data_IF_869996235295
#
_entry.id   IF_869996235295
#
_cell.length_a   1.000
_cell.length_b   1.000
_cell.length_c   1.000
_cell.angle_alpha   90.00
_cell.angle_beta   90.00
_cell.angle_gamma   90.00
#
_symmetry.space_group_name_H-M   'P 1'
#
loop_
_entity.id
_entity.type
_entity.pdbx_description
1 polymer ?
#
# COMPACT_ATOMS: atom_id res chain seq x y z
N UNK A 1 13.00 10.67 13.69
CA UNK A 1 11.86 10.04 14.18
C UNK A 1 10.97 10.60 13.62
N UNK A 2 10.42 9.97 12.05
CA UNK A 2 9.18 10.16 11.49
C UNK A 2 8.00 9.99 12.55
N UNK A 3 7.37 11.01 13.30
CA UNK A 3 6.07 9.76 13.95
C UNK A 3 5.43 9.40 12.61
N UNK A 4 4.99 8.66 12.02
CA UNK A 4 4.22 7.99 10.88
C UNK A 4 3.02 8.71 10.90
N UNK A 5 2.55 9.31 9.76
CA UNK A 5 1.09 9.80 9.26
C UNK A 5 0.03 8.79 9.50
N UNK A 6 0.68 7.42 9.84
CA UNK A 6 -0.28 6.10 9.89
C UNK A 6 -0.66 6.19 11.19
N UNK A 7 -0.69 6.69 11.97
CA UNK A 7 -1.02 6.51 13.52
C UNK A 7 -2.48 7.37 13.83
N UNK A 8 -2.85 7.65 12.60
CA UNK A 8 -3.62 8.97 12.66
C UNK A 8 -5.06 8.40 12.01
N UNK A 9 -4.94 7.51 11.57
CA UNK A 9 -6.16 7.06 10.52
C UNK A 9 -7.02 6.58 11.34
N UNK A 10 -7.44 5.71 12.70
CA UNK A 10 -7.47 5.56 13.32
C UNK A 10 -8.36 6.38 14.54
N UNK A 11 -7.68 7.97 14.45
CA UNK A 11 -7.79 9.15 15.66
C UNK A 11 -8.94 9.94 14.93
N UNK A 12 -9.66 9.96 16.44
CA UNK A 12 -10.60 10.89 15.94
C UNK A 12 -12.02 10.12 16.09
N UNK A 13 -13.35 10.87 16.21
CA UNK A 13 -14.97 10.82 16.27
C UNK A 13 -15.18 9.45 15.43
N UNK A 14 -15.58 8.85 15.71
CA UNK A 14 -16.43 7.68 14.25
C UNK A 14 -18.09 8.08 14.21
N UNK A 15 -17.11 8.76 13.09
CA UNK A 15 -18.76 9.84 12.66
C UNK A 15 -19.12 8.77 11.11
N UNK A 16 -18.14 8.54 10.36
CA UNK A 16 -18.51 7.85 9.06
C UNK A 16 -18.90 6.04 9.35
N UNK A 17 -19.81 5.78 8.23
CA UNK A 17 -20.29 4.29 8.14
C UNK A 17 -19.41 3.56 7.20
N UNK A 18 -19.12 2.41 7.52
CA UNK A 18 -19.01 1.24 6.39
C UNK A 18 -19.70 -0.13 6.72
N UNK A 19 -20.86 0.18 5.17
CA UNK A 19 -21.69 -1.30 4.96
C UNK A 19 -21.30 -2.20 4.59
N UNK A 20 -21.08 -3.42 5.41
CA UNK A 20 -20.79 -4.85 4.64
C UNK A 20 -21.41 -5.86 4.48
N UNK A 21 -22.10 -6.43 3.72
CA UNK A 21 -23.10 -7.47 3.89
C UNK A 21 -21.80 -9.15 3.80
N UNK A 22 -21.84 -9.92 4.42
CA UNK A 22 -20.69 -11.28 5.05
C UNK A 22 -21.73 -12.51 5.31
N UNK A 23 -21.10 -12.98 5.26
CA UNK A 23 -21.66 -14.64 5.63
C UNK A 23 -21.95 -14.96 6.91
N UNK A 24 -22.69 -16.00 7.89
CA UNK A 24 -22.47 -15.99 9.52
C UNK A 24 -21.24 -16.85 9.81
N UNK A 25 -20.96 -18.02 8.93
CA UNK A 25 -19.22 -18.03 9.10
C UNK A 25 -18.41 -17.08 9.20
N UNK A 26 -17.98 -16.36 8.31
CA UNK A 26 -17.40 -15.16 8.44
C UNK A 26 -17.69 -14.20 9.62
N UNK A 27 -18.52 -13.51 10.27
CA UNK A 27 -19.10 -12.92 11.30
C UNK A 27 -18.25 -13.77 12.45
N UNK A 28 -18.82 -14.98 12.24
CA UNK A 28 -18.42 -16.13 13.72
C UNK A 28 -17.02 -15.60 13.84
N UNK A 29 -16.16 -16.00 12.97
CA UNK A 29 -15.06 -16.04 12.76
C UNK A 29 -14.10 -14.68 13.88
N UNK A 30 -14.77 -13.52 12.63
CA UNK A 30 -14.54 -12.24 12.99
C UNK A 30 -14.59 -11.75 14.90
N UNK A 31 -16.25 -12.49 14.94
CA UNK A 31 -16.05 -12.16 16.28
C UNK A 31 -15.69 -12.71 17.54
N UNK A 32 -15.35 -14.18 16.80
CA UNK A 32 -14.23 -14.90 17.91
C UNK A 32 -12.90 -14.42 17.83
N UNK A 33 -12.28 -13.70 16.67
CA UNK A 33 -11.00 -13.03 16.80
C UNK A 33 -11.05 -11.74 17.48
N UNK A 34 -12.10 -11.05 17.89
CA UNK A 34 -12.31 -10.04 18.18
C UNK A 34 -12.68 -10.05 19.59
N UNK A 35 -12.70 -11.12 19.71
CA UNK A 35 -12.96 -11.54 21.67
C UNK A 35 -11.75 -12.12 22.29
N UNK A 36 -10.76 -12.42 21.07
CA UNK A 36 -9.60 -12.73 21.51
C UNK A 36 -8.98 -11.37 22.18
N UNK A 37 -8.70 -10.90 21.09
CA UNK A 37 -8.29 -8.95 21.91
C UNK A 37 -8.69 -8.28 22.37
N UNK A 38 -9.87 -8.66 23.34
CA UNK A 38 -10.62 -8.20 23.88
C UNK A 38 -11.44 -7.23 23.43
N UNK A 39 -11.93 -6.66 22.01
CA UNK A 39 -12.35 -5.54 21.15
C UNK A 39 -13.86 -6.44 21.04
N UNK A 40 -14.40 -4.97 19.87
CA UNK A 40 -16.33 -5.48 19.30
C UNK A 40 -15.62 -5.92 18.36
N UNK A 41 -16.69 -6.48 17.33
CA UNK A 41 -16.60 -7.26 15.96
C UNK A 41 -16.62 -5.75 15.07
N UNK A 42 -16.94 -5.02 15.19
CA UNK A 42 -16.51 -3.52 13.97
C UNK A 42 -15.16 -3.24 14.30
N UNK A 43 -15.09 -2.92 15.70
CA UNK A 43 -13.45 -2.45 15.78
C UNK A 43 -12.70 -3.17 15.22
N UNK A 44 -12.51 -4.65 15.51
CA UNK A 44 -11.70 -5.55 14.96
C UNK A 44 -11.71 -5.54 13.36
N UNK A 45 -12.65 -5.63 12.75
CA UNK A 45 -13.10 -5.54 11.59
C UNK A 45 -12.36 -4.13 10.86
N UNK A 46 -12.59 -2.72 11.50
CA UNK A 46 -12.22 -1.94 11.01
C UNK A 46 -10.23 -1.70 11.27
N UNK A 47 -9.81 -1.90 12.43
CA UNK A 47 -8.28 -2.44 12.29
C UNK A 47 -7.76 -3.39 11.26
N UNK A 48 -8.62 -4.70 11.36
CA UNK A 48 -7.96 -5.45 10.25
C UNK A 48 -7.84 -4.74 8.82
N UNK A 49 -8.97 -3.95 8.42
CA UNK A 49 -9.01 -3.68 7.02
C UNK A 49 -8.36 -2.42 7.17
N UNK A 50 -8.29 -1.45 7.66
CA UNK A 50 -7.12 -0.64 7.84
C UNK A 50 -5.91 -1.25 7.99
N UNK A 51 -5.62 -1.95 8.64
CA UNK A 51 -4.25 -2.73 8.24
C UNK A 51 -3.83 -3.24 6.87
N UNK A 52 -4.83 -3.84 5.85
CA UNK A 52 -4.76 -4.69 4.94
C UNK A 52 -4.62 -3.50 3.90
N UNK A 53 -5.45 -2.27 3.92
CA UNK A 53 -5.39 -1.30 3.30
C UNK A 53 -3.94 -0.12 3.08
N UNK A 54 -3.47 -0.55 4.01
CA UNK A 54 -1.91 0.23 4.34
C UNK A 54 -0.99 -0.27 3.75
N UNK A 55 -0.88 -1.96 3.69
CA UNK A 55 -0.04 -2.94 3.24
C UNK A 55 -0.22 -2.78 1.43
N UNK A 56 -1.46 -2.89 0.75
CA UNK A 56 -1.97 -2.86 -0.11
C UNK A 56 -1.24 -1.52 -0.80
N UNK A 57 -1.32 -0.41 -0.46
CA UNK A 57 -1.19 0.89 -0.59
C UNK A 57 0.38 1.11 -0.72
N UNK A 58 0.81 0.58 0.41
CA UNK A 58 2.46 0.31 0.40
C UNK A 58 3.16 -0.16 -0.78
N UNK A 59 2.72 -1.36 -0.65
CA UNK A 59 3.09 -2.80 -2.37
C UNK A 59 2.68 -1.87 -3.07
N UNK A 60 2.07 -1.15 -3.59
CA UNK A 60 1.47 -0.71 -4.68
C UNK A 60 2.41 0.20 -5.07
N UNK A 61 3.27 0.99 -4.50
CA UNK A 61 4.20 2.11 -4.53
C UNK A 61 5.71 1.97 -3.95
N UNK A 62 5.91 0.70 -3.94
CA UNK A 62 6.86 0.57 -3.56
C UNK A 62 7.42 -0.64 -4.82
N UNK A 63 8.92 -0.65 -5.42
CA UNK A 63 9.08 -1.52 -6.17
C UNK A 63 10.52 -1.81 -5.41
N UNK A 64 10.13 -3.31 -5.16
CA UNK A 64 11.19 -4.07 -4.54
C UNK A 64 12.81 -4.58 -5.55
N UNK A 65 13.20 -3.91 -5.51
CA UNK A 65 14.85 -4.31 -6.61
C UNK A 65 15.41 -5.75 -5.62
N UNK A 66 15.86 -6.91 -6.70
CA UNK A 66 16.75 -7.18 -6.24
C UNK A 66 18.23 -6.56 -5.91
N UNK A 67 19.22 -7.23 -5.60
CA UNK A 67 20.67 -6.46 -5.08
C UNK A 67 21.02 -5.91 -6.44
N UNK A 68 20.74 -6.82 -7.30
CA UNK A 68 21.74 -6.60 -9.19
C UNK A 68 20.94 -5.43 -9.64
N UNK A 69 19.66 -5.82 -9.52
CA UNK A 69 18.90 -4.65 -9.92
C UNK A 69 19.01 -3.15 -9.14
N UNK A 70 19.24 -3.41 -8.09
CA UNK A 70 19.48 -1.89 -7.36
C UNK A 70 21.15 -1.28 -7.58
N UNK A 71 22.18 -1.84 -7.95
CA UNK A 71 23.00 -1.75 -8.85
C UNK A 71 23.16 -1.11 -9.73
N UNK A 72 22.52 -1.72 -10.86
CA UNK A 72 21.96 -1.16 -12.11
C UNK A 72 20.93 0.02 -12.11
N UNK A 73 20.58 0.08 -11.17
CA UNK A 73 19.55 1.26 -10.99
C UNK A 73 20.29 2.60 -10.87
N UNK A 74 21.34 2.50 -9.36
CA UNK A 74 22.41 2.80 -8.67
C UNK A 74 23.12 3.99 -10.02
N UNK A 75 23.71 2.67 -11.05
CA UNK A 75 24.55 2.90 -11.90
C UNK A 75 23.85 4.14 -12.93
N UNK A 76 22.56 3.64 -13.07
CA UNK A 76 22.02 4.70 -14.30
C UNK A 76 21.37 5.54 -13.92
N UNK A 77 21.29 6.28 -12.26
CA UNK A 77 21.23 7.70 -11.92
C UNK A 77 22.72 8.23 -12.11
N UNK A 78 23.32 7.38 -12.01
CA UNK A 78 24.94 8.50 -12.47
C UNK A 78 25.06 9.07 -13.70
N UNK A 79 24.45 8.03 -14.66
CA UNK A 79 24.52 8.75 -16.14
C UNK A 79 22.90 9.14 -16.51
N UNK A 80 23.14 10.58 -16.12
CA UNK A 80 22.06 11.22 -16.38
C UNK A 80 21.76 11.44 -18.28
N UNK A 81 22.60 11.55 -19.63
CA UNK A 81 22.89 11.12 -20.30
C UNK A 81 21.77 9.99 -21.01
N UNK A 82 20.94 10.73 -21.66
CA UNK A 82 19.52 9.60 -22.51
C UNK A 82 21.34 8.65 -23.58
N UNK A 83 20.48 7.09 -23.55
CA UNK A 83 20.79 6.98 -24.52
C UNK A 83 20.56 6.91 -26.24
N UNK A 84 21.57 6.96 -27.20
CA UNK A 84 20.94 6.61 -28.52
C UNK A 84 20.14 6.20 -28.83
N UNK A 85 19.31 4.71 -27.67
CA UNK A 85 18.24 4.41 -28.39
C UNK A 85 16.80 4.89 -27.68
N UNK A 86 16.83 5.56 -26.67
CA UNK A 86 16.15 6.88 -26.03
C UNK A 86 15.90 7.98 -26.76
N UNK A 87 17.15 8.62 -27.40
CA UNK A 87 17.64 9.59 -28.27
C UNK A 87 16.08 9.18 -29.80
N UNK A 88 16.68 7.91 -30.44
CA UNK A 88 16.08 7.62 -31.48
C UNK A 88 14.53 7.49 -31.61
N UNK A 89 14.14 6.83 -30.38
CA UNK A 89 12.65 6.66 -30.18
C UNK A 89 12.22 8.28 -29.94
N UNK A 90 12.84 9.32 -29.15
CA UNK A 90 11.56 10.14 -29.18
C UNK A 90 12.33 11.05 -30.80
N UNK A 91 13.02 11.08 -30.98
CA UNK A 91 12.71 11.76 -32.55
C UNK A 91 12.02 10.71 -33.30
N UNK A 92 11.87 9.54 -33.47
CA UNK A 92 10.75 8.73 -34.34
C UNK A 92 9.22 9.12 -33.64
N UNK A 93 8.81 9.32 -32.51
CA UNK A 93 7.54 9.83 -31.84
C UNK A 93 7.33 11.15 -32.10
N UNK A 94 8.15 12.13 -32.35
CA UNK A 94 7.94 14.18 -32.42
C UNK A 94 7.80 14.20 -34.30
N UNK A 95 7.68 12.95 -34.83
CA UNK A 95 7.81 13.19 -36.39
C UNK A 95 6.63 12.10 -36.69
N UNK A 96 5.85 11.81 -35.92
CA UNK A 96 4.25 11.23 -35.69
C UNK A 96 3.05 12.30 -35.56
#
# INVERSE_FOLDING_TARGET
MLASKEDDVLKGGKTVRMEQRTTAAAKKTIEEAAALLGVNGSEFTTQAAVKAARETIRDHGTTALTRADQEAFARAIDKLEPNEALIHFVRRHKNR
#
